data_IF_714391414535
#
_entry.id   IF_714391414535
#
_cell.length_a   1.000
_cell.length_b   1.000
_cell.length_c   1.000
_cell.angle_alpha   90.00
_cell.angle_beta   90.00
_cell.angle_gamma   90.00
#
_symmetry.space_group_name_H-M   'P 1'
#
loop_
_entity.id
_entity.type
_entity.pdbx_description
1 polymer ?
#
# COMPACT_ATOMS: atom_id res chain seq x y z
N UNK A 1 51.37 -5.49 -47.25
CA UNK A 1 51.97 -5.86 -45.51
C UNK A 1 51.21 -6.59 -44.93
N UNK A 2 50.90 -8.09 -44.69
CA UNK A 2 50.20 -8.44 -44.19
C UNK A 2 50.63 -9.33 -42.74
N UNK A 3 49.74 -9.02 -41.95
CA UNK A 3 49.80 -9.39 -40.31
C UNK A 3 48.63 -10.49 -39.99
N UNK A 4 49.01 -11.39 -40.02
CA UNK A 4 48.81 -12.56 -39.48
C UNK A 4 48.77 -12.39 -38.01
N UNK A 5 48.16 -12.39 -37.37
CA UNK A 5 48.27 -13.30 -35.94
C UNK A 5 46.80 -14.06 -35.30
N UNK A 6 47.49 -15.47 -35.12
CA UNK A 6 47.32 -16.49 -34.35
C UNK A 6 45.75 -16.75 -33.28
N UNK A 7 45.08 -17.64 -33.80
CA UNK A 7 43.79 -18.08 -32.76
C UNK A 7 44.59 -18.80 -31.87
N UNK A 8 44.18 -18.49 -30.34
CA UNK A 8 44.67 -19.60 -29.26
C UNK A 8 43.67 -20.18 -28.46
N UNK A 9 43.62 -21.33 -29.28
CA UNK A 9 42.51 -22.54 -28.20
C UNK A 9 42.34 -22.99 -27.14
N UNK A 10 41.92 -22.75 -26.16
CA UNK A 10 41.94 -23.20 -24.69
C UNK A 10 40.88 -24.30 -24.91
N UNK A 11 41.12 -25.70 -24.91
CA UNK A 11 40.61 -27.03 -24.72
C UNK A 11 40.98 -27.08 -23.40
N UNK A 12 39.97 -27.10 -22.01
CA UNK A 12 39.86 -27.66 -20.99
C UNK A 12 38.59 -28.90 -21.04
N UNK A 13 39.65 -30.12 -20.56
CA UNK A 13 39.16 -31.39 -20.03
C UNK A 13 38.09 -31.56 -19.34
N UNK A 14 37.21 -32.35 -20.05
CA UNK A 14 36.75 -32.99 -18.77
C UNK A 14 36.97 -34.50 -17.99
N UNK A 15 37.02 -34.51 -17.59
CA UNK A 15 36.81 -35.87 -16.06
C UNK A 15 35.37 -36.14 -15.93
N UNK A 16 35.07 -37.66 -16.37
CA UNK A 16 33.66 -38.43 -16.63
C UNK A 16 33.94 -38.79 -15.08
N UNK A 17 32.18 -39.02 -14.48
CA UNK A 17 31.74 -40.02 -13.47
C UNK A 17 32.70 -41.21 -13.04
N UNK A 18 32.17 -41.00 -11.38
CA UNK A 18 33.02 -42.19 -10.71
C UNK A 18 32.83 -41.78 -9.34
N UNK A 19 30.86 -42.90 -8.92
CA UNK A 19 29.89 -42.76 -8.29
C UNK A 19 30.69 -43.84 -6.73
N UNK A 20 30.37 -43.42 -5.60
CA UNK A 20 30.07 -44.44 -4.90
C UNK A 20 30.17 -43.94 -3.45
N UNK A 21 28.61 -43.32 -3.12
CA UNK A 21 28.69 -43.38 -1.30
C UNK A 21 27.34 -43.97 -0.95
N UNK A 22 27.64 -45.32 -0.50
CA UNK A 22 26.87 -46.37 0.41
C UNK A 22 26.75 -46.04 1.72
N UNK A 23 25.53 -45.23 2.71
CA UNK A 23 25.06 -45.54 3.76
C UNK A 23 25.67 -44.53 5.06
N UNK A 24 25.46 -44.38 6.20
CA UNK A 24 24.22 -45.17 7.19
C UNK A 24 23.05 -44.33 7.22
N UNK A 25 21.57 -45.12 7.55
CA UNK A 25 20.18 -44.71 8.29
C UNK A 25 20.48 -45.35 9.19
N UNK A 26 20.58 -44.81 10.38
CA UNK A 26 20.39 -45.70 11.48
C UNK A 26 19.66 -44.49 12.46
N UNK A 27 18.42 -44.71 12.33
CA UNK A 27 17.50 -44.37 13.47
C UNK A 27 16.09 -44.26 14.01
N UNK A 28 15.37 -45.36 14.23
CA UNK A 28 14.37 -45.79 14.50
C UNK A 28 14.42 -46.00 16.29
N UNK A 29 13.84 -44.68 16.86
CA UNK A 29 13.85 -44.55 18.20
C UNK A 29 12.32 -44.39 18.52
N UNK A 30 11.95 -45.28 19.10
CA UNK A 30 10.55 -44.99 20.04
C UNK A 30 10.15 -43.93 20.52
N UNK A 31 8.92 -43.44 19.99
CA UNK A 31 8.27 -42.36 21.16
C UNK A 31 8.21 -42.34 22.20
N UNK A 32 8.70 -41.28 22.87
CA UNK A 32 7.78 -41.07 24.06
C UNK A 32 6.50 -40.11 24.30
N UNK A 33 5.78 -40.66 24.91
CA UNK A 33 4.45 -40.01 24.93
C UNK A 33 4.68 -38.42 26.42
N UNK A 34 4.51 -37.13 25.70
CA UNK A 34 4.18 -36.17 26.45
C UNK A 34 4.78 -34.72 25.94
N UNK A 35 4.05 -34.23 24.98
CA UNK A 35 3.61 -32.28 25.21
C UNK A 35 2.60 -31.79 24.86
N UNK A 36 1.86 -31.92 26.01
CA UNK A 36 0.35 -31.03 26.05
C UNK A 36 0.79 -29.59 25.79
N UNK A 37 1.01 -29.00 24.69
CA UNK A 37 0.66 -27.28 24.88
C UNK A 37 -1.07 -26.88 25.48
N UNK A 38 -0.98 -26.05 26.46
CA UNK A 38 -2.41 -25.57 26.59
C UNK A 38 -2.54 -24.95 25.01
N UNK A 39 -3.62 -25.11 24.31
CA UNK A 39 -4.09 -24.77 23.80
C UNK A 39 -4.70 -23.02 24.58
N UNK A 40 -4.60 -21.91 23.99
CA UNK A 40 -4.27 -20.11 24.23
C UNK A 40 -6.21 -20.01 24.44
N UNK A 41 -6.56 -20.19 25.31
CA UNK A 41 -7.83 -19.78 26.01
C UNK A 41 -8.28 -18.31 25.46
N UNK A 42 -8.68 -18.23 24.13
CA UNK A 42 -9.28 -16.92 24.23
C UNK A 42 -10.71 -17.08 24.08
N UNK A 43 -10.76 -16.43 25.44
CA UNK A 43 -12.05 -15.47 25.81
C UNK A 43 -13.27 -15.39 25.19
N UNK A 44 -13.68 -16.55 24.96
CA UNK A 44 -15.38 -17.16 25.18
C UNK A 44 -16.49 -16.17 25.51
N UNK A 45 -15.87 -15.37 26.56
CA UNK A 45 -16.81 -14.35 27.16
C UNK A 45 -16.80 -13.12 26.69
N UNK A 46 -15.77 -12.43 25.71
CA UNK A 46 -15.88 -11.75 24.56
C UNK A 46 -16.91 -11.94 23.34
N UNK A 47 -16.80 -12.70 22.44
CA UNK A 47 -17.62 -13.48 21.87
C UNK A 47 -19.36 -13.07 22.20
N UNK A 48 -19.35 -13.91 23.20
CA UNK A 48 -20.54 -14.03 23.93
C UNK A 48 -21.08 -12.21 24.34
N UNK A 49 -20.24 -11.72 24.86
CA UNK A 49 -20.90 -10.39 25.28
C UNK A 49 -20.82 -9.24 23.79
N UNK A 50 -20.67 -9.50 22.91
CA UNK A 50 -20.65 -8.77 21.10
C UNK A 50 -21.59 -9.34 21.00
N UNK A 51 -22.20 -10.43 20.88
CA UNK A 51 -23.73 -10.61 19.94
C UNK A 51 -24.55 -10.65 20.98
N UNK A 52 -24.84 -10.88 22.25
CA UNK A 52 -25.41 -10.00 23.25
C UNK A 52 -25.98 -8.44 23.07
N UNK A 53 -24.86 -7.66 22.69
CA UNK A 53 -25.17 -6.38 22.03
C UNK A 53 -25.77 -5.75 21.38
N UNK A 54 -25.80 -7.12 20.46
CA UNK A 54 -26.65 -6.79 18.92
C UNK A 54 -28.15 -6.77 18.75
N UNK A 55 -28.23 -8.41 19.71
CA UNK A 55 -29.72 -8.92 20.11
C UNK A 55 -30.42 -7.73 20.46
N UNK A 56 -29.65 -6.80 21.45
CA UNK A 56 -30.73 -6.20 22.48
C UNK A 56 -31.39 -4.37 21.89
N UNK A 57 -30.82 -4.28 20.84
CA UNK A 57 -31.59 -3.33 20.04
C UNK A 57 -32.41 -3.76 18.63
N UNK A 58 -32.26 -4.81 18.04
CA UNK A 58 -32.64 -5.16 16.80
C UNK A 58 -34.24 -5.70 17.05
N UNK A 59 -34.01 -6.68 17.81
CA UNK A 59 -35.29 -7.27 18.51
C UNK A 59 -37.19 -6.73 18.41
N UNK A 60 -36.08 -5.66 19.81
CA UNK A 60 -37.83 -4.93 20.42
C UNK A 60 -37.93 -4.18 18.78
N UNK A 61 -37.41 -3.84 18.26
CA UNK A 61 -38.08 -2.83 16.81
C UNK A 61 -38.59 -3.87 16.14
N UNK A 62 -38.54 -5.15 15.45
CA UNK A 62 -39.43 -5.78 15.26
C UNK A 62 -40.27 -6.03 15.74
N UNK A 63 -40.49 -6.25 17.31
CA UNK A 63 -41.25 -6.94 18.14
C UNK A 63 -42.18 -5.75 17.94
N UNK A 64 -41.91 -4.51 17.94
CA UNK A 64 -42.73 -3.19 18.09
C UNK A 64 -43.30 -3.01 16.84
N UNK A 65 -43.01 -3.22 15.98
CA UNK A 65 -43.25 -2.81 14.36
C UNK A 65 -44.36 -3.33 13.73
N UNK A 66 -44.46 -4.56 14.56
CA UNK A 66 -45.97 -5.30 13.68
C UNK A 66 -46.09 -6.02 14.84
N UNK A 67 -47.78 -5.54 14.61
CA UNK A 67 -48.88 -5.93 15.71
C UNK A 67 -49.16 -7.36 15.99
N UNK A 68 -48.83 -8.18 15.07
CA UNK A 68 -48.88 -9.70 14.89
C UNK A 68 -48.05 -10.15 15.64
N UNK A 69 -46.74 -9.61 16.27
CA UNK A 69 -45.87 -10.15 17.16
C UNK A 69 -45.90 -9.45 18.51
N UNK A 70 -46.91 -8.42 18.98
CA UNK A 70 -47.51 -8.17 19.91
C UNK A 70 -48.16 -9.15 20.98
N UNK A 71 -49.05 -9.87 20.44
CA UNK A 71 -49.35 -10.96 21.18
C UNK A 71 -48.80 -12.07 21.83
N UNK A 72 -47.46 -12.57 20.96
CA UNK A 72 -46.17 -13.11 22.29
C UNK A 72 -45.59 -12.60 23.14
N UNK A 73 -45.43 -13.78 24.29
CA UNK A 73 -44.75 -12.69 25.26
C UNK A 73 -43.26 -12.20 24.83
N UNK A 74 -42.78 -11.52 25.13
CA UNK A 74 -41.20 -10.61 24.46
C UNK A 74 -40.03 -12.19 24.79
N UNK A 75 -40.47 -13.04 25.77
CA UNK A 75 -39.46 -14.15 26.20
C UNK A 75 -39.80 -15.07 25.28
N UNK A 76 -40.99 -15.16 24.74
CA UNK A 76 -40.92 -16.16 24.07
C UNK A 76 -40.40 -16.24 22.64
N UNK A 77 -40.96 -15.14 22.04
CA UNK A 77 -40.41 -14.05 20.92
C UNK A 77 -38.88 -14.04 20.86
N UNK A 78 -38.17 -13.88 21.71
CA UNK A 78 -36.84 -13.70 21.31
C UNK A 78 -36.15 -15.20 21.26
N UNK A 79 -36.93 -16.04 22.29
CA UNK A 79 -35.75 -17.29 22.68
C UNK A 79 -36.10 -18.41 21.03
N UNK A 80 -37.28 -17.87 20.05
CA UNK A 80 -37.92 -18.63 19.32
C UNK A 80 -37.09 -17.49 17.92
N UNK A 81 -36.71 -16.76 17.91
CA UNK A 81 -36.46 -15.93 17.15
C UNK A 81 -34.61 -16.32 16.76
N UNK A 82 -33.55 -16.71 18.53
CA UNK A 82 -33.02 -17.11 18.49
C UNK A 82 -32.62 -18.99 17.88
N UNK A 83 -33.28 -19.32 18.00
CA UNK A 83 -33.58 -20.91 17.48
C UNK A 83 -33.74 -20.72 16.03
N UNK A 84 -34.14 -19.81 15.37
CA UNK A 84 -34.61 -19.83 13.73
C UNK A 84 -33.26 -19.25 12.98
N UNK A 85 -32.78 -18.36 14.06
CA UNK A 85 -31.30 -18.00 13.34
C UNK A 85 -30.55 -19.19 13.44
N UNK A 86 -30.01 -19.45 14.64
CA UNK A 86 -29.26 -20.96 14.43
C UNK A 86 -29.66 -21.91 13.86
N UNK A 87 -31.15 -22.53 13.54
CA UNK A 87 -31.52 -23.38 12.59
C UNK A 87 -31.34 -22.84 11.39
N UNK A 88 -31.16 -21.67 10.86
CA UNK A 88 -30.87 -21.32 9.22
C UNK A 88 -29.81 -21.00 9.06
N UNK A 89 -28.70 -21.09 9.80
CA UNK A 89 -27.16 -20.19 9.41
C UNK A 89 -27.19 -19.09 9.61
N UNK A 90 -28.01 -18.23 9.55
CA UNK A 90 -28.80 -16.61 9.32
C UNK A 90 -27.77 -15.94 10.26
N UNK A 91 -26.57 -15.39 9.67
CA UNK A 91 -25.72 -14.39 10.35
C UNK A 91 -26.43 -13.29 10.24
N UNK A 92 -26.95 -12.72 11.72
CA UNK A 92 -27.87 -11.40 11.57
C UNK A 92 -26.63 -10.10 11.32
N UNK A 93 -27.09 -8.82 10.55
CA UNK A 93 -26.36 -8.31 10.00
C UNK A 93 -25.79 -7.55 11.02
N UNK A 94 -24.09 -8.13 10.93
CA UNK A 94 -22.94 -7.58 11.82
C UNK A 94 -22.94 -6.65 11.59
N UNK A 95 -23.28 -5.25 12.65
CA UNK A 95 -22.25 -4.16 13.13
C UNK A 95 -22.03 -3.14 11.95
N UNK A 96 -22.24 -3.03 10.78
CA UNK A 96 -21.65 -2.56 9.24
C UNK A 96 -22.21 -0.85 10.03
N UNK A 97 -23.39 -0.31 10.61
CA UNK A 97 -23.52 0.78 11.03
C UNK A 97 -22.85 1.54 12.04
N UNK A 98 -21.81 0.75 13.07
CA UNK A 98 -21.17 0.90 14.00
C UNK A 98 -19.98 1.13 13.92
N UNK A 99 -19.74 0.70 12.89
CA UNK A 99 -18.17 1.20 12.48
C UNK A 99 -17.55 1.82 11.67
N UNK A 100 -18.35 2.71 11.30
CA UNK A 100 -18.56 4.31 10.02
C UNK A 100 -17.51 5.49 11.35
N UNK A 101 -18.63 5.68 12.63
CA UNK A 101 -18.16 6.84 13.52
C UNK A 101 -17.03 6.78 14.24
N UNK A 102 -16.24 5.78 13.80
CA UNK A 102 -14.44 6.21 14.34
C UNK A 102 -14.22 7.73 12.90
N UNK A 103 -14.77 8.60 13.12
CA UNK A 103 -14.10 9.93 13.00
C UNK A 103 -13.04 9.92 13.04
N UNK A 104 -11.86 9.58 11.72
CA UNK A 104 -10.75 9.91 11.91
C UNK A 104 -10.72 11.39 12.32
N UNK A 105 -10.57 11.85 13.70
CA UNK A 105 -10.50 13.08 14.04
C UNK A 105 -8.95 13.36 13.63
N UNK A 106 -9.24 14.57 12.71
CA UNK A 106 -7.71 14.76 12.22
C UNK A 106 -6.78 14.84 13.54
N UNK A 107 -6.07 13.96 13.49
CA UNK A 107 -5.00 14.26 14.80
C UNK A 107 -4.37 15.62 14.57
N UNK A 108 -4.47 16.72 15.81
CA UNK A 108 -4.02 17.90 15.36
C UNK A 108 -2.98 18.53 15.35
N UNK A 109 -1.85 18.49 14.57
CA UNK A 109 -0.92 19.09 14.22
C UNK A 109 -0.02 19.62 15.29
N UNK A 110 1.04 18.84 16.05
CA UNK A 110 1.25 19.26 17.17
C UNK A 110 2.54 20.47 16.64
N UNK A 111 2.61 21.70 17.58
CA UNK A 111 3.82 22.89 17.20
C UNK A 111 4.59 22.17 16.64
N UNK A 112 5.20 20.86 17.16
CA UNK A 112 6.92 20.56 16.70
C UNK A 112 6.53 19.77 15.03
N UNK A 113 5.02 18.41 15.02
CA UNK A 113 4.51 18.62 13.90
C UNK A 113 4.93 20.03 12.78
N UNK A 114 4.56 20.83 12.84
CA UNK A 114 4.55 22.28 12.02
C UNK A 114 5.84 22.61 11.80
N UNK A 115 6.56 22.92 13.09
CA UNK A 115 8.02 23.13 13.02
C UNK A 115 8.60 22.31 12.35
N UNK A 116 8.62 21.04 12.33
CA UNK A 116 9.40 20.17 11.36
C UNK A 116 9.40 20.03 10.42
N UNK A 117 7.90 19.94 9.66
CA UNK A 117 7.13 20.59 8.18
C UNK A 117 8.09 21.77 7.60
N UNK A 118 8.62 22.92 8.55
CA UNK A 118 9.07 24.13 8.06
C UNK A 118 10.69 24.27 7.97
N UNK A 119 10.87 22.80 8.93
CA UNK A 119 12.13 22.82 9.07
C UNK A 119 13.16 22.15 7.77
N UNK A 120 12.28 21.25 7.37
CA UNK A 120 12.63 20.39 6.08
C UNK A 120 12.91 21.01 4.34
N UNK A 121 12.04 22.11 4.70
CA UNK A 121 11.46 22.96 3.48
C UNK A 121 12.83 24.02 3.30
N UNK A 122 13.55 24.01 2.14
CA UNK A 122 14.89 24.23 2.20
C UNK A 122 15.79 25.70 2.17
N UNK A 123 14.22 26.24 2.01
CA UNK A 123 14.37 27.76 1.80
C UNK A 123 13.78 28.24 3.03
N UNK A 124 13.56 28.17 3.92
CA UNK A 124 12.99 28.22 5.32
C UNK A 124 14.06 28.73 5.99
N UNK A 125 14.27 30.07 6.44
CA UNK A 125 15.08 30.73 7.15
C UNK A 125 15.10 30.01 9.06
N UNK A 126 14.32 29.51 9.16
CA UNK A 126 14.26 28.66 10.61
C UNK A 126 15.44 27.83 10.74
N UNK A 127 15.70 26.90 9.39
CA UNK A 127 17.15 26.51 9.55
C UNK A 127 18.38 26.79 10.00
N UNK A 128 18.20 28.44 9.77
CA UNK A 128 19.63 29.05 10.04
C UNK A 128 19.68 29.55 11.74
N UNK A 129 18.43 29.79 11.66
CA UNK A 129 18.28 30.28 13.08
C UNK A 129 19.02 29.33 14.47
N UNK A 130 19.16 30.43 15.34
CA UNK A 130 19.11 29.72 16.82
C UNK A 130 18.39 29.14 17.56
N UNK A 131 18.69 28.29 18.25
CA UNK A 131 17.23 27.58 18.58
C UNK A 131 15.87 28.94 19.79
N UNK A 132 16.92 29.54 20.70
CA UNK A 132 16.43 31.16 20.77
C UNK A 132 15.45 31.74 19.87
N UNK A 133 16.19 32.08 19.03
CA UNK A 133 15.61 33.10 18.34
C UNK A 133 14.82 32.37 17.58
N UNK A 134 14.06 31.19 16.98
CA UNK A 134 12.95 30.31 16.74
C UNK A 134 11.82 30.36 17.70
N UNK A 135 12.10 29.71 19.01
CA UNK A 135 11.54 30.01 20.64
C UNK A 135 10.82 31.22 20.51
N UNK A 136 11.60 33.10 20.34
CA UNK A 136 11.59 33.70 20.47
C UNK A 136 10.72 34.29 19.24
N UNK A 137 10.62 33.95 18.14
CA UNK A 137 9.83 34.07 17.38
C UNK A 137 8.44 34.13 16.92
N UNK A 138 8.27 33.20 17.52
CA UNK A 138 6.50 32.89 17.54
C UNK A 138 6.00 32.80 19.29
N UNK A 139 4.92 33.28 20.03
CA UNK A 139 4.85 33.33 21.61
C UNK A 139 4.24 31.95 21.30
N UNK A 140 3.75 31.08 20.21
CA UNK A 140 2.79 29.69 20.25
C UNK A 140 4.22 29.10 21.24
N UNK A 141 5.26 28.99 20.84
CA UNK A 141 6.28 27.97 21.60
C UNK A 141 6.20 28.06 22.95
N UNK A 142 6.07 29.31 23.56
CA UNK A 142 5.99 29.58 24.94
C UNK A 142 4.98 28.70 25.82
N UNK A 143 3.86 27.74 25.24
CA UNK A 143 3.37 27.13 26.04
C UNK A 143 4.35 26.04 26.49
N UNK A 144 5.15 25.68 25.86
CA UNK A 144 6.63 24.87 26.32
C UNK A 144 7.88 25.67 27.07
N UNK A 145 8.17 25.19 28.24
CA UNK A 145 9.74 25.50 28.31
C UNK A 145 10.74 26.07 27.97
N UNK A 146 11.86 26.83 27.86
CA UNK A 146 12.67 27.12 26.46
C UNK A 146 13.58 25.87 26.90
N UNK A 147 13.70 25.13 28.00
CA UNK A 147 14.55 23.82 27.79
C UNK A 147 13.75 22.08 27.62
N UNK A 148 12.63 21.81 27.50
CA UNK A 148 12.03 21.44 26.49
C UNK A 148 11.93 21.82 25.15
N UNK A 149 11.44 22.71 25.03
CA UNK A 149 12.05 23.31 23.45
C UNK A 149 13.22 23.08 22.43
N UNK A 150 14.56 23.22 23.07
CA UNK A 150 15.92 22.76 23.15
C UNK A 150 15.97 21.86 22.95
N UNK A 151 15.88 20.85 23.84
CA UNK A 151 15.63 19.21 23.86
C UNK A 151 15.18 18.74 22.22
N UNK A 152 13.61 19.36 22.16
CA UNK A 152 12.71 18.47 20.82
C UNK A 152 13.68 19.28 19.75
N UNK A 153 13.93 20.60 19.41
CA UNK A 153 14.56 20.74 18.78
C UNK A 153 16.09 20.36 18.80
N UNK A 154 16.83 19.76 19.41
CA UNK A 154 18.19 18.79 19.14
C UNK A 154 17.60 17.69 18.41
N UNK A 155 16.48 17.03 18.77
CA UNK A 155 16.16 15.81 18.06
C UNK A 155 15.55 16.01 16.58
N UNK A 156 14.82 17.29 16.52
CA UNK A 156 14.55 17.70 15.33
C UNK A 156 15.62 17.26 14.13
N UNK A 157 16.70 18.54 14.70
CA UNK A 157 18.25 18.54 13.92
C UNK A 157 18.97 17.35 13.74
N UNK A 158 18.95 16.04 14.82
CA UNK A 158 19.27 15.19 14.47
C UNK A 158 18.38 14.24 13.20
N UNK A 159 17.54 14.51 13.36
CA UNK A 159 16.85 13.45 12.53
C UNK A 159 16.54 14.20 11.04
N UNK A 160 16.70 16.11 10.90
CA UNK A 160 16.93 16.34 9.78
C UNK A 160 18.42 16.02 9.07
N UNK A 161 19.48 15.82 10.03
CA UNK A 161 20.37 15.57 9.01
C UNK A 161 20.85 14.14 8.63
N UNK A 162 20.14 13.71 10.25
CA UNK A 162 19.78 12.15 9.49
C UNK A 162 19.50 11.68 7.80
N UNK A 163 17.96 12.21 7.63
CA UNK A 163 17.40 12.20 6.84
C UNK A 163 18.34 12.66 5.21
N UNK A 164 18.98 13.70 5.56
CA UNK A 164 20.00 14.31 4.00
C UNK A 164 21.21 13.44 3.98
N UNK A 165 21.66 12.33 4.89
CA UNK A 165 22.58 11.83 4.89
C UNK A 165 22.23 10.26 4.13
N UNK A 166 20.92 9.76 4.99
CA UNK A 166 20.54 8.95 4.04
C UNK A 166 19.72 9.28 2.43
N UNK A 167 19.41 10.36 2.17
CA UNK A 167 19.10 10.60 0.96
C UNK A 167 20.59 11.24 -0.06
N UNK A 168 21.44 11.43 0.40
CA UNK A 168 22.94 11.94 -0.22
C UNK A 168 23.29 9.86 -0.25
N UNK A 169 23.23 9.16 0.84
CA UNK A 169 23.84 7.50 0.30
C UNK A 169 23.07 6.98 -0.53
N UNK A 170 21.53 7.43 -0.62
CA UNK A 170 20.51 6.71 -1.44
C UNK A 170 21.23 7.18 -3.19
N UNK A 171 21.00 8.80 -3.31
CA UNK A 171 21.60 8.91 -4.48
C UNK A 171 23.02 8.83 -4.63
N UNK A 172 24.07 8.22 -4.07
CA UNK A 172 25.24 7.63 -4.81
C UNK A 172 25.14 6.52 -4.82
N UNK A 173 23.92 5.19 -4.41
CA UNK A 173 23.25 4.39 -4.42
C UNK A 173 22.93 3.86 -5.81
N UNK A 174 21.70 5.05 -6.22
CA UNK A 174 21.45 5.38 -7.43
C UNK A 174 22.58 5.32 -8.43
N UNK A 175 23.45 6.01 -8.72
CA UNK A 175 24.55 6.38 -9.33
C UNK A 175 25.51 5.01 -9.44
N UNK A 176 26.06 4.35 -8.16
CA UNK A 176 26.39 2.92 -8.76
C UNK A 176 25.69 2.05 -9.20
N UNK A 177 24.86 1.74 -8.81
CA UNK A 177 24.01 0.65 -9.63
C UNK A 177 23.08 1.03 -10.06
N UNK A 178 23.01 2.07 -12.04
CA UNK A 178 21.93 2.51 -12.77
C UNK A 178 21.41 0.97 -12.78
N UNK A 179 19.98 0.89 -12.28
CA UNK A 179 19.47 0.23 -13.65
C UNK A 179 19.84 -0.40 -15.31
N UNK A 180 19.69 -1.58 -15.01
CA UNK A 180 19.69 -2.07 -16.27
C UNK A 180 18.40 -1.40 -17.26
N UNK A 181 18.78 -1.24 -19.25
CA UNK A 181 17.31 -1.27 -20.06
C UNK A 181 16.67 -2.52 -20.32
N UNK A 182 17.56 -3.87 -20.08
CA UNK A 182 17.07 -5.01 -20.40
C UNK A 182 16.85 -5.93 -19.34
N UNK A 183 15.66 -6.64 -18.98
CA UNK A 183 15.21 -7.13 -18.09
C UNK A 183 16.45 -8.67 -18.05
N UNK A 184 16.29 -9.96 -17.04
CA UNK A 184 16.70 -11.06 -16.93
C UNK A 184 16.14 -11.70 -17.96
N UNK A 185 14.71 -11.22 -18.75
CA UNK A 185 14.59 -12.56 -19.73
C UNK A 185 15.00 -11.88 -21.00
N UNK A 186 15.97 -10.72 -21.51
CA UNK A 186 16.03 -10.24 -22.89
C UNK A 186 15.12 -9.23 -23.79
N UNK A 187 13.78 -8.69 -22.53
CA UNK A 187 13.04 -7.74 -22.96
C UNK A 187 13.42 -6.10 -22.27
N UNK A 188 12.88 -5.20 -22.67
CA UNK A 188 13.34 -3.92 -21.85
C UNK A 188 11.86 -3.67 -20.98
N UNK A 189 12.33 -3.10 -19.98
CA UNK A 189 11.69 -2.80 -19.02
C UNK A 189 10.33 -1.78 -18.86
N UNK A 190 9.35 -2.58 -18.97
CA UNK A 190 7.57 -2.77 -19.67
C UNK A 190 7.38 -1.19 -18.77
N UNK A 191 7.47 -0.59 -17.90
CA UNK A 191 7.37 1.05 -17.54
C UNK A 191 8.20 1.74 -17.99
N UNK A 192 9.36 1.75 -19.26
CA UNK A 192 9.85 2.50 -19.60
C UNK A 192 10.14 2.68 -20.71
N UNK A 193 9.14 1.77 -21.31
CA UNK A 193 9.28 1.63 -23.43
C UNK A 193 8.04 2.39 -23.69
N UNK A 194 8.25 2.70 -24.66
CA UNK A 194 6.65 3.33 -25.50
C UNK A 194 5.68 2.67 -25.58
N UNK A 195 6.02 1.26 -25.71
CA UNK A 195 4.99 0.21 -25.42
C UNK A 195 3.93 0.45 -24.85
N UNK A 196 4.34 0.68 -23.62
CA UNK A 196 3.38 0.63 -22.34
C UNK A 196 2.38 1.67 -22.53
N UNK A 197 3.04 3.60 -22.70
CA UNK A 197 2.35 4.86 -23.09
C UNK A 197 1.48 4.18 -24.19
N UNK A 198 1.66 4.08 -25.56
CA UNK A 198 0.56 3.18 -26.35
C UNK A 198 0.03 2.49 -26.08
N UNK A 199 0.04 1.73 -25.04
CA UNK A 199 -1.23 0.75 -24.66
C UNK A 199 -2.06 1.29 -23.32
N UNK A 200 -1.43 1.87 -22.77
CA UNK A 200 -2.40 2.73 -21.98
C UNK A 200 -3.43 3.82 -22.17
N UNK A 201 -3.02 4.06 -23.91
CA UNK A 201 -3.82 4.79 -24.72
C UNK A 201 -5.12 3.83 -25.46
N UNK A 202 -4.75 2.69 -25.78
CA UNK A 202 -5.29 1.59 -26.22
C UNK A 202 -6.45 0.91 -25.63
N UNK A 203 -6.15 1.23 -24.59
CA UNK A 203 -7.08 0.67 -23.01
C UNK A 203 -7.95 1.79 -22.98
N UNK A 204 -7.68 2.88 -22.92
CA UNK A 204 -8.24 3.87 -22.51
C UNK A 204 -9.49 4.50 -23.36
N UNK A 205 -8.84 4.61 -24.35
CA UNK A 205 -9.86 4.54 -26.08
C UNK A 205 -11.11 3.45 -26.11
N UNK A 206 -10.56 2.46 -25.56
CA UNK A 206 -11.65 0.80 -25.79
C UNK A 206 -10.90 0.42 -26.72
N UNK A 207 -9.96 0.26 -27.49
CA UNK A 207 -9.57 -0.31 -28.65
C UNK A 207 -8.70 -1.93 -27.94
N UNK A 208 -8.45 -1.98 -27.17
CA UNK A 208 -7.90 -3.23 -26.59
C UNK A 208 -9.18 -4.38 -26.01
N UNK A 209 -10.68 -3.66 -25.89
CA UNK A 209 -11.55 -4.33 -26.12
C UNK A 209 -12.11 -4.82 -27.15
N UNK A 210 -11.92 -4.20 -27.97
CA UNK A 210 -12.47 -4.38 -29.46
C UNK A 210 -12.01 -5.34 -30.31
N UNK A 211 -10.01 -5.04 -30.14
CA UNK A 211 -9.03 -6.24 -30.60
C UNK A 211 -8.99 -7.24 -29.55
N UNK A 212 -8.21 -8.71 -30.47
CA UNK A 212 -7.74 -9.42 -29.43
C UNK A 212 -6.82 -9.44 -29.24
N UNK A 213 -6.34 -9.84 -28.22
CA UNK A 213 -4.50 -9.56 -27.66
C UNK A 213 -3.70 -9.58 -28.76
N UNK A 214 -3.86 -11.17 -29.62
CA UNK A 214 -2.89 -10.90 -30.73
C UNK A 214 -2.71 -10.43 -32.49
N UNK A 215 -4.30 -9.14 -32.27
CA UNK A 215 -4.19 -8.50 -33.10
C UNK A 215 -4.02 -7.25 -32.98
N UNK A 216 -3.88 -6.75 -31.70
CA UNK A 216 -3.73 -5.46 -31.01
C UNK A 216 -1.77 -5.68 -30.65
N UNK A 217 -1.46 -6.52 -30.55
CA UNK A 217 -0.01 -6.75 -30.51
C UNK A 217 0.27 -6.69 -31.60
N UNK A 218 -0.64 -7.35 -32.73
CA UNK A 218 0.28 -7.05 -34.37
C UNK A 218 0.28 -5.65 -34.89
N UNK A 219 -0.73 -4.87 -34.57
CA UNK A 219 -1.16 -3.53 -34.46
C UNK A 219 -0.02 -2.10 -34.79
N UNK A 220 0.75 -2.34 -33.57
CA UNK A 220 1.89 -1.69 -33.75
C UNK A 220 2.72 -2.69 -33.61
N UNK A 221 4.41 -1.57 -33.95
CA UNK A 221 5.85 -2.26 -34.48
C UNK A 221 6.40 -2.15 -32.94
N UNK A 222 5.69 -1.25 -31.95
CA UNK A 222 6.30 -1.01 -30.72
C UNK A 222 6.38 -2.30 -29.88
N UNK A 223 5.07 -2.78 -29.85
CA UNK A 223 4.52 -3.63 -29.52
C UNK A 223 5.29 -5.10 -29.46
N UNK A 224 5.28 -5.67 -31.40
CA UNK A 224 6.15 -6.57 -31.78
C UNK A 224 7.56 -6.38 -31.59
N UNK A 225 8.69 -5.20 -32.00
CA UNK A 225 9.81 -5.47 -31.40
C UNK A 225 9.83 -5.82 -30.75
N UNK A 226 9.83 -5.32 -29.27
CA UNK A 226 9.84 -5.01 -27.85
C UNK A 226 9.88 -6.15 -27.00
N UNK A 227 8.17 -6.92 -27.17
CA UNK A 227 8.00 -7.50 -26.44
C UNK A 227 7.35 -8.81 -27.25
N UNK A 228 7.43 -10.40 -26.77
CA UNK A 228 6.98 -11.63 -27.07
C UNK A 228 5.41 -11.33 -26.52
N UNK A 229 4.25 -12.15 -27.53
CA UNK A 229 2.88 -11.86 -27.44
C UNK A 229 2.79 -12.48 -26.30
N UNK A 230 2.55 -13.45 -25.82
CA UNK A 230 2.65 -14.24 -24.30
C UNK A 230 3.05 -13.29 -22.83
N UNK A 231 4.19 -12.11 -23.17
CA UNK A 231 4.20 -11.38 -22.09
C UNK A 231 3.32 -10.48 -22.54
N UNK A 232 3.48 -9.31 -23.49
CA UNK A 232 2.33 -8.84 -24.26
C UNK A 232 0.89 -8.68 -23.17
N UNK A 233 0.35 -10.05 -23.70
CA UNK A 233 -1.16 -10.40 -23.02
C UNK A 233 -1.01 -10.45 -21.41
N UNK A 234 0.00 -10.18 -20.90
CA UNK A 234 0.32 -10.00 -19.23
C UNK A 234 -0.11 -8.56 -19.30
N UNK A 235 0.51 -8.23 -19.85
CA UNK A 235 0.51 -6.48 -19.93
C UNK A 235 -0.91 -5.44 -20.19
N UNK A 236 -1.59 -6.22 -21.13
CA UNK A 236 -2.71 -5.82 -21.63
C UNK A 236 -3.56 -5.44 -20.45
N UNK A 237 -3.92 -7.16 -19.55
CA UNK A 237 -4.45 -7.32 -18.49
C UNK A 237 -4.42 -6.85 -17.21
N UNK A 238 -3.12 -6.85 -16.83
CA UNK A 238 -2.87 -5.72 -16.34
C UNK A 238 -2.84 -4.32 -16.16
N UNK A 239 -2.62 -3.74 -17.07
CA UNK A 239 -3.42 -2.33 -17.79
C UNK A 239 -4.52 -2.44 -17.62
N UNK A 240 -5.65 -3.11 -17.99
CA UNK A 240 -6.97 -2.89 -18.18
C UNK A 240 -7.44 -3.52 -16.48
N UNK A 241 -7.01 -4.05 -15.52
CA UNK A 241 -6.85 -4.01 -14.41
C UNK A 241 -6.67 -2.70 -13.57
N UNK A 242 -5.50 -1.97 -13.66
CA UNK A 242 -4.93 -0.77 -13.24
C UNK A 242 -5.81 0.49 -13.72
N UNK A 243 -6.93 0.47 -14.45
CA UNK A 243 -7.19 1.27 -15.02
C UNK A 243 -8.85 1.09 -14.09
N UNK A 244 -9.48 0.33 -14.72
CA UNK A 244 -10.52 -0.73 -13.31
C UNK A 244 -10.52 -0.25 -12.30
N UNK A 245 -9.73 -0.55 -11.45
CA UNK A 245 -8.91 -0.20 -9.97
C UNK A 245 -8.72 1.02 -9.94
N UNK A 246 -8.06 1.77 -10.75
CA UNK A 246 -8.06 3.31 -10.19
C UNK A 246 -9.54 4.14 -9.74
N UNK A 247 -10.52 3.66 -9.76
CA UNK A 247 -11.70 4.44 -9.78
C UNK A 247 -12.33 3.70 -7.95
N UNK A 248 -11.39 2.48 -7.58
CA UNK A 248 -11.90 2.07 -6.18
C UNK A 248 -10.93 2.12 -5.22
N UNK A 249 -9.88 3.01 -5.93
CA UNK A 249 -8.82 3.46 -5.27
C UNK A 249 -9.13 4.92 -4.40
N UNK A 250 -9.84 5.33 -3.44
CA UNK A 250 -10.32 6.03 -2.81
C UNK A 250 -9.43 7.35 -2.16
N UNK A 251 -8.39 6.64 -1.92
CA UNK A 251 -7.39 7.59 -1.70
C UNK A 251 -6.48 8.41 -2.51
N UNK A 252 -6.43 8.12 -3.73
CA UNK A 252 -6.15 8.44 -4.96
C UNK A 252 -7.08 8.86 -6.26
N UNK A 253 -8.41 8.76 -5.68
CA UNK A 253 -9.06 9.80 -5.94
C UNK A 253 -9.50 10.88 -5.04
N UNK A 254 -8.91 10.57 -3.88
CA UNK A 254 -9.24 11.95 -3.24
C UNK A 254 -7.91 13.15 -3.17
N UNK A 255 -6.83 12.54 -3.99
CA UNK A 255 -5.79 13.03 -3.93
C UNK A 255 -5.72 13.84 -5.35
N UNK A 256 -6.15 12.89 -6.93
CA UNK A 256 -6.81 13.61 -8.00
C UNK A 256 -7.93 14.80 -7.38
N UNK A 257 -8.48 14.34 -6.78
CA UNK A 257 -9.47 15.94 -6.40
C UNK A 257 -9.01 17.07 -5.67
N UNK A 258 -8.08 16.63 -5.01
CA UNK A 258 -7.31 17.97 -4.37
C UNK A 258 -6.69 18.40 -5.56
N UNK A 259 -5.69 17.70 -6.52
CA UNK A 259 -4.85 18.23 -7.25
C UNK A 259 -5.35 19.40 -8.42
N UNK A 260 -6.31 18.72 -8.58
CA UNK A 260 -7.74 19.44 -9.49
C UNK A 260 -8.12 20.70 -8.92
N UNK A 261 -8.39 20.82 -7.84
CA UNK A 261 -9.12 21.59 -7.06
C UNK A 261 -7.93 22.63 -6.83
N UNK A 262 -6.71 22.14 -6.44
CA UNK A 262 -5.94 23.41 -6.29
C UNK A 262 -4.98 23.90 -7.50
N UNK A 263 -5.46 23.02 -8.32
CA UNK A 263 -5.31 23.76 -10.18
C UNK A 263 -5.81 24.59 -10.35
N UNK A 264 -7.58 24.50 -10.50
CA UNK A 264 -8.49 25.46 -10.38
C UNK A 264 -8.34 26.23 -9.74
N UNK A 265 -7.49 26.46 -7.73
CA UNK A 265 -7.35 27.99 -7.38
C UNK A 265 -6.28 28.30 -7.68
N UNK A 266 -5.31 27.70 -8.55
CA UNK A 266 -4.07 28.49 -9.30
C UNK A 266 -4.59 29.36 -10.44
N UNK A 267 -4.94 28.30 -10.75
CA UNK A 267 -6.07 29.16 -12.30
C UNK A 267 -6.57 30.32 -11.89
N UNK A 268 -7.34 30.06 -11.06
CA UNK A 268 -8.66 31.63 -10.31
C UNK A 268 -7.45 32.45 -9.56
N UNK A 269 -6.37 32.23 -9.47
CA UNK A 269 -5.56 33.61 -8.76
C UNK A 269 -4.96 34.14 -9.90
N UNK A 270 -3.87 33.49 -10.98
CA UNK A 270 -3.57 34.10 -12.36
C UNK A 270 -4.15 35.09 -12.77
N UNK A 271 -5.84 34.54 -12.87
CA UNK A 271 -6.97 34.78 -13.38
C UNK A 271 -7.02 36.49 -12.53
N UNK A 272 -7.14 36.70 -10.76
CA UNK A 272 -7.31 37.56 -10.46
C UNK A 272 -6.37 38.61 -10.72
N UNK A 273 -4.86 37.97 -10.67
CA UNK A 273 -3.92 39.14 -10.49
C UNK A 273 -3.41 39.40 -12.09
N UNK A 274 -3.61 38.79 -12.78
CA UNK A 274 -3.85 40.08 -14.53
C UNK A 274 -5.26 41.26 -14.64
N UNK A 275 -5.89 40.87 -13.94
CA UNK A 275 -7.04 42.43 -13.61
C UNK A 275 -6.91 43.67 -12.61
N UNK A 276 -5.80 43.22 -12.09
CA UNK A 276 -4.83 44.73 -11.52
C UNK A 276 -3.71 45.03 -11.64
#
# INVERSE_FOLDING_TARGET
MVFTVKESSWHTHVPSDGGAISSPLSSLSLGDPASAHPEPCLDKTRRLKHEYRIHRKILPEIYESDSKYSCYKWENFRANIKRLCEKNKISLPEARLARKSRKMRKKEETIMDVLWKKLREKKSVIQKMTNEAIYESNPVFNAYSFVAFNEEMKKLRVKLSLAEQQAKEYQTELKSYPRKDITCYGYPFWNRNAASVSLRSDVENGVADKLKPAELWESRDEYKRHFPLKVFRGHIYQEKRAQREKGYWVHEQNADGRDKRDREVEEMREECDILY
#
